data_IF_778815736160
#
_entry.id   IF_778815736160
#
_cell.length_a   1.000
_cell.length_b   1.000
_cell.length_c   1.000
_cell.angle_alpha   90.00
_cell.angle_beta   90.00
_cell.angle_gamma   90.00
#
_symmetry.space_group_name_H-M   'P 1'
#
loop_
_entity.id
_entity.type
_entity.pdbx_description
1 polymer ?
#
# COMPACT_ATOMS: atom_id res chain seq x y z
N UNK A 1 -13.30 -1.41 -8.91
CA UNK A 1 -11.60 -0.54 -8.75
C UNK A 1 -11.91 1.21 -9.42
N UNK A 2 -12.86 1.14 -10.40
CA UNK A 2 -13.54 2.86 -11.09
C UNK A 2 -13.58 3.65 -9.55
N UNK A 3 -13.45 4.86 -10.02
CA UNK A 3 -13.39 5.94 -9.19
C UNK A 3 -12.72 5.60 -7.63
N UNK A 4 -11.47 4.28 -7.77
CA UNK A 4 -11.29 4.87 -6.32
C UNK A 4 -9.70 5.22 -6.29
N UNK A 5 -9.84 6.59 -5.49
CA UNK A 5 -8.37 6.97 -4.85
C UNK A 5 -7.06 7.10 -4.37
N UNK A 6 -6.12 6.44 -4.76
CA UNK A 6 -5.03 5.62 -4.74
C UNK A 6 -4.01 6.40 -4.35
N UNK A 7 -2.67 6.52 -3.36
CA UNK A 7 -1.55 6.65 -3.52
C UNK A 7 -0.59 6.02 -3.29
N UNK A 8 0.39 6.67 -4.01
CA UNK A 8 1.79 5.43 -3.76
C UNK A 8 2.76 5.99 -3.92
N UNK A 9 3.52 5.34 -3.16
CA UNK A 9 4.96 5.89 -2.89
C UNK A 9 5.99 4.85 -2.92
N UNK A 10 7.58 4.75 -3.12
CA UNK A 10 8.17 4.11 -3.11
C UNK A 10 9.61 4.91 -3.10
N UNK A 11 10.65 3.74 -2.50
CA UNK A 11 12.17 4.41 -2.88
C UNK A 11 12.57 4.20 -3.95
N UNK A 12 14.18 4.45 -4.53
CA UNK A 12 14.79 4.15 -5.55
C UNK A 12 14.55 2.78 -5.66
N UNK A 13 14.38 1.72 -4.91
CA UNK A 13 14.94 -0.05 -5.26
C UNK A 13 13.39 -0.67 -5.91
N UNK A 14 12.14 0.59 -5.21
CA UNK A 14 10.46 0.44 -5.47
C UNK A 14 10.29 1.34 -7.29
N UNK A 15 11.09 2.23 -7.37
CA UNK A 15 10.70 3.13 -8.41
C UNK A 15 10.14 1.91 -9.64
N UNK A 16 10.92 1.42 -10.21
CA UNK A 16 10.57 0.52 -11.50
C UNK A 16 8.90 -0.28 -11.43
N UNK A 17 8.93 -1.01 -10.26
CA UNK A 17 7.86 -1.52 -10.17
C UNK A 17 6.80 -0.52 -9.39
N UNK A 18 6.79 0.42 -9.12
CA UNK A 18 5.87 1.56 -9.07
C UNK A 18 5.12 1.99 -9.91
N UNK A 19 6.22 2.21 -11.38
CA UNK A 19 5.73 2.38 -12.48
C UNK A 19 4.94 1.89 -13.66
N UNK A 20 5.32 0.40 -13.10
CA UNK A 20 4.65 -0.71 -13.39
C UNK A 20 3.12 -0.88 -12.69
N UNK A 21 3.12 -0.56 -11.45
CA UNK A 21 1.36 -0.65 -10.61
C UNK A 21 0.72 0.45 -11.00
N UNK A 22 1.14 1.27 -11.41
CA UNK A 22 0.55 3.04 -11.95
C UNK A 22 -0.17 2.56 -13.13
N UNK A 23 0.62 1.91 -14.08
CA UNK A 23 0.48 2.08 -15.13
C UNK A 23 -1.12 1.05 -15.22
N UNK A 24 -0.84 -0.03 -14.96
CA UNK A 24 -2.13 -0.95 -14.56
C UNK A 24 -3.17 -0.28 -14.12
N UNK A 25 -3.07 0.37 -12.92
CA UNK A 25 -4.01 1.41 -12.40
C UNK A 25 -4.77 1.91 -13.05
N UNK A 26 -4.54 2.47 -13.88
CA UNK A 26 -4.70 3.85 -14.99
C UNK A 26 -5.60 3.04 -15.63
N UNK A 27 -4.94 1.94 -16.45
CA UNK A 27 -5.90 1.29 -16.89
C UNK A 27 -6.99 0.78 -16.27
N UNK A 28 -7.09 0.22 -15.15
CA UNK A 28 -8.14 -0.20 -14.35
C UNK A 28 -9.30 1.05 -13.91
N UNK A 29 -8.47 2.25 -14.27
CA UNK A 29 -9.81 3.47 -14.02
C UNK A 29 -9.75 3.54 -12.39
N UNK A 30 -8.53 3.70 -11.95
CA UNK A 30 -7.85 3.98 -10.22
C UNK A 30 -7.14 5.52 -11.06
N UNK A 31 -7.68 6.21 -9.68
CA UNK A 31 -7.52 7.54 -9.62
C UNK A 31 -6.03 7.57 -9.03
N UNK A 32 -5.07 7.81 -9.23
CA UNK A 32 -3.44 7.57 -8.75
C UNK A 32 -2.63 8.51 -8.37
N UNK A 33 -1.94 8.66 -7.27
CA UNK A 33 -2.08 10.20 -7.21
C UNK A 33 -0.15 9.32 -6.59
N UNK A 34 1.23 9.98 -7.51
CA UNK A 34 2.22 9.55 -6.71
C UNK A 34 2.98 10.25 -5.99
N UNK A 35 3.23 10.00 -4.96
CA UNK A 35 3.91 10.66 -3.97
C UNK A 35 5.30 10.53 -3.64
N UNK A 36 6.30 9.84 -4.56
CA UNK A 36 7.57 9.82 -5.34
C UNK A 36 7.75 8.01 -4.80
N UNK A 37 8.76 8.06 -5.24
CA UNK A 37 10.46 8.98 -5.21
C UNK A 37 10.19 9.17 -7.05
N UNK A 38 11.15 10.11 -7.38
CA UNK A 38 10.78 10.69 -8.68
C UNK A 38 11.90 9.71 -10.24
N UNK A 39 13.03 9.50 -9.34
CA UNK A 39 14.08 8.31 -10.19
C UNK A 39 14.44 7.42 -9.26
N UNK A 40 15.51 6.47 -10.16
CA UNK A 40 16.27 5.28 -9.26
C UNK A 40 17.34 5.92 -8.29
N UNK A 41 17.59 7.13 -8.55
CA UNK A 41 18.67 7.81 -7.27
C UNK A 41 18.40 7.56 -6.00
N UNK A 42 19.53 7.52 -5.14
CA UNK A 42 19.49 6.79 -4.03
C UNK A 42 18.47 8.14 -3.17
N UNK A 43 17.37 7.24 -2.60
CA UNK A 43 16.66 8.48 -1.45
C UNK A 43 16.32 7.66 -0.18
N UNK A 44 15.88 8.70 0.53
CA UNK A 44 15.16 8.00 1.90
C UNK A 44 13.69 7.58 1.58
N UNK A 45 12.72 6.37 2.08
CA UNK A 45 11.51 5.68 1.70
C UNK A 45 10.58 7.04 2.58
N UNK A 46 11.08 7.05 4.15
CA UNK A 46 10.33 7.97 5.00
C UNK A 46 9.64 9.19 4.37
N UNK A 47 10.74 9.68 3.43
CA UNK A 47 10.19 11.20 2.67
C UNK A 47 8.98 10.98 1.59
N UNK A 48 8.97 9.73 1.12
CA UNK A 48 7.57 9.78 0.08
C UNK A 48 6.66 9.13 0.91
N UNK A 49 6.55 8.13 2.07
CA UNK A 49 5.89 7.20 2.77
C UNK A 49 4.99 7.91 3.51
N UNK A 50 6.03 9.17 4.41
CA UNK A 50 4.63 10.16 4.90
C UNK A 50 3.73 10.66 4.49
N UNK A 51 4.29 11.72 3.27
CA UNK A 51 2.97 12.20 2.62
C UNK A 51 1.95 11.32 2.34
N UNK A 52 2.00 10.13 1.47
CA UNK A 52 1.06 9.42 1.22
C UNK A 52 0.43 8.90 2.33
N UNK A 53 0.94 8.22 3.09
CA UNK A 53 0.47 7.93 4.56
C UNK A 53 -1.03 8.86 4.85
N UNK A 54 -0.34 10.10 5.27
CA UNK A 54 -1.27 11.20 5.63
C UNK A 54 -2.24 11.51 4.92
N UNK A 55 -2.37 10.89 3.54
CA UNK A 55 -3.17 11.58 2.03
C UNK A 55 -4.31 10.14 2.29
N UNK A 56 -3.97 9.31 2.98
CA UNK A 56 -4.90 8.18 3.29
C UNK A 56 -5.59 8.68 4.61
N UNK A 57 -4.47 8.49 5.76
CA UNK A 57 -5.42 8.94 6.70
C UNK A 57 -6.27 9.39 7.54
N UNK A 58 -6.21 10.69 6.14
CA UNK A 58 -7.09 12.42 6.17
C UNK A 58 -8.20 12.10 4.91
N UNK A 59 -8.50 10.99 4.49
CA UNK A 59 -9.39 10.83 3.73
C UNK A 59 -9.31 11.28 1.84
N UNK A 60 -8.10 12.07 1.72
CA UNK A 60 -7.70 12.43 0.36
C UNK A 60 -7.72 11.34 -0.58
N UNK A 61 -7.07 10.21 0.25
CA UNK A 61 -6.92 9.33 -0.92
C UNK A 61 -7.43 7.69 -0.45
N UNK A 62 -8.06 6.77 -0.46
CA UNK A 62 -9.10 5.32 -0.03
C UNK A 62 -8.23 4.62 0.49
N UNK A 63 -6.41 4.60 -0.18
CA UNK A 63 -6.13 3.07 0.31
C UNK A 63 -4.67 3.86 -0.36
N UNK A 64 -3.47 3.09 0.00
CA UNK A 64 -2.07 3.40 -0.68
C UNK A 64 -1.42 2.34 -1.11
N UNK A 65 -0.54 2.44 -1.38
CA UNK A 65 1.03 1.65 -2.32
C UNK A 65 2.19 1.80 -1.39
N UNK A 66 2.58 0.98 -0.74
CA UNK A 66 4.15 1.45 -0.55
C UNK A 66 5.24 -0.14 -1.13
N UNK A 67 6.65 0.90 -1.71
CA UNK A 67 7.14 -0.16 -2.23
C UNK A 67 8.57 0.08 -1.79
N UNK A 68 9.18 -0.87 -1.29
CA UNK A 68 10.79 -0.56 -1.08
C UNK A 68 11.43 -1.50 -1.52
N UNK A 69 12.79 -2.21 -1.32
CA UNK A 69 13.46 -3.35 -1.74
C UNK A 69 13.14 -4.53 -1.26
N UNK A 70 12.54 -4.26 0.54
CA UNK A 70 12.38 -5.56 0.91
C UNK A 70 10.48 -5.11 1.66
N UNK A 71 10.18 -4.00 1.16
CA UNK A 71 8.58 -3.58 1.75
C UNK A 71 8.82 -2.95 3.34
N UNK A 72 9.67 -3.76 4.50
CA UNK A 72 10.19 -3.46 5.48
C UNK A 72 10.07 -1.82 6.03
N UNK A 73 11.02 -1.23 5.74
CA UNK A 73 11.00 -0.18 6.01
C UNK A 73 9.90 0.78 5.90
N UNK A 74 9.89 1.03 4.68
CA UNK A 74 8.30 1.93 3.86
C UNK A 74 7.18 1.85 4.45
N UNK A 75 7.12 0.30 4.92
CA UNK A 75 5.42 -0.45 5.73
C UNK A 75 5.18 -0.01 7.05
N UNK A 76 6.79 0.05 7.97
CA UNK A 76 7.47 0.66 8.95
C UNK A 76 6.64 1.97 9.34
N UNK A 77 7.23 2.52 8.19
CA UNK A 77 6.90 4.27 8.64
C UNK A 77 5.39 4.79 8.17
N UNK A 78 4.74 4.30 7.00
CA UNK A 78 3.17 4.39 6.93
C UNK A 78 2.53 3.80 8.35
N UNK A 79 2.67 2.62 9.01
CA UNK A 79 2.18 2.48 10.47
C UNK A 79 2.75 3.15 11.58
N UNK A 80 3.64 4.24 11.83
CA UNK A 80 3.43 5.10 12.40
C UNK A 80 2.64 6.04 12.53
N UNK A 81 2.06 6.20 11.55
CA UNK A 81 0.53 7.05 10.80
C UNK A 81 -0.99 6.01 12.15
N UNK A 82 -1.64 6.79 12.83
CA UNK A 82 -2.46 6.24 13.74
C UNK A 82 -3.67 5.75 12.93
N UNK A 83 -3.96 6.45 12.29
CA UNK A 83 -5.07 5.69 11.19
C UNK A 83 -4.57 4.78 9.95
N UNK A 84 -3.59 4.47 10.35
CA UNK A 84 -2.66 3.35 8.74
C UNK A 84 -2.83 2.03 9.46
N UNK A 85 -3.19 0.78 8.55
CA UNK A 85 -2.81 -0.24 8.97
C UNK A 85 -2.53 -0.92 7.41
N UNK A 86 -1.20 -0.53 7.66
CA UNK A 86 0.39 -1.37 6.44
C UNK A 86 0.32 -2.61 7.15
N UNK A 87 0.23 -3.04 5.55
CA UNK A 87 0.41 -4.88 5.44
C UNK A 87 1.47 -5.24 4.52
N UNK A 88 2.62 -5.92 4.92
CA UNK A 88 3.32 -5.88 4.07
C UNK A 88 3.10 -7.56 3.79
N UNK A 89 2.55 -7.69 1.94
CA UNK A 89 2.24 -9.17 1.41
C UNK A 89 2.95 -9.30 0.38
N UNK A 90 3.59 -10.23 0.34
CA UNK A 90 4.35 -11.09 -0.59
C UNK A 90 3.87 -12.28 -1.26
N UNK A 91 2.18 -12.64 -0.87
CA UNK A 91 1.77 -13.65 -1.36
C UNK A 91 0.09 -13.35 -1.05
N UNK A 92 -0.45 -14.30 -2.50
CA UNK A 92 -1.64 -13.69 -2.35
C UNK A 92 -2.81 -14.27 -1.17
N UNK A 93 -2.80 -15.10 -0.31
CA UNK A 93 -3.42 -15.54 0.76
C UNK A 93 -2.90 -14.18 1.55
N UNK A 94 -1.53 -13.62 1.78
CA UNK A 94 -1.43 -12.81 3.23
C UNK A 94 -2.39 -11.29 2.56
N UNK A 95 -2.25 -10.88 1.26
CA UNK A 95 -2.86 -10.00 0.98
C UNK A 95 -4.49 -9.73 0.89
N UNK A 96 -4.90 -11.26 0.94
CA UNK A 96 -6.53 -11.02 1.10
C UNK A 96 -7.23 -11.03 2.38
N UNK A 97 -6.47 -12.28 3.37
CA UNK A 97 -6.55 -11.81 4.85
C UNK A 97 -6.06 -10.07 5.65
N UNK A 98 -4.88 -9.48 4.67
CA UNK A 98 -5.21 -8.26 5.38
C UNK A 98 -6.34 -7.25 5.07
N UNK A 99 -6.50 -7.46 4.47
CA UNK A 99 -8.09 -6.93 4.07
C UNK A 99 -9.39 -7.61 4.99
N UNK A 100 -9.46 -8.45 4.52
CA UNK A 100 -10.31 -9.77 5.20
C UNK A 100 -10.68 -9.46 6.81
N UNK A 101 -9.25 -9.74 7.51
CA UNK A 101 -9.39 -9.82 8.88
C UNK A 101 -8.64 -8.50 9.85
N UNK A 102 -7.98 -7.38 8.84
CA UNK A 102 -7.21 -6.19 9.53
C UNK A 102 -7.83 -4.67 8.81
N UNK A 103 -8.66 -5.34 8.14
CA UNK A 103 -9.12 -3.97 7.36
C UNK A 103 -7.95 -3.03 6.94
N UNK A 104 -6.97 -3.60 6.18
CA UNK A 104 -5.46 -3.01 5.71
C UNK A 104 -5.94 -1.86 4.59
N UNK A 105 -5.16 -0.89 4.98
CA UNK A 105 -5.61 0.44 3.86
C UNK A 105 -4.24 0.82 3.38
N UNK A 106 -3.12 -0.24 3.42
CA UNK A 106 -1.92 0.85 2.58
C UNK A 106 -1.71 -0.73 2.87
N UNK A 107 -1.41 -1.14 1.03
CA UNK A 107 -0.35 -2.72 0.95
C UNK A 107 1.28 -2.37 0.40
N UNK A 108 1.83 -2.63 1.48
CA UNK A 108 3.34 -2.57 1.47
C UNK A 108 3.80 -4.09 0.47
N UNK A 109 5.16 -3.79 -0.52
CA UNK A 109 5.13 -4.72 -1.38
C UNK A 109 6.77 -4.74 -1.45
N UNK A 110 7.43 -5.83 -1.49
CA UNK A 110 8.89 -5.89 -1.57
C UNK A 110 9.34 -6.27 -2.55
N UNK A 111 9.97 -5.13 -3.48
CA UNK A 111 10.29 -5.41 -4.67
C UNK A 111 11.09 -6.01 -5.18
N UNK A 112 12.71 -6.26 -4.53
CA UNK A 112 13.63 -7.12 -5.00
C UNK A 112 13.32 -8.76 -4.60
N UNK A 113 11.82 -8.64 -4.28
CA UNK A 113 11.56 -10.31 -3.88
C UNK A 113 10.02 -11.03 -4.14
N UNK A 114 9.57 -10.28 -5.02
CA UNK A 114 8.57 -10.86 -5.88
C UNK A 114 8.80 -9.93 -7.39
N UNK A 115 8.25 -10.73 -8.22
CA UNK A 115 7.73 -10.39 -9.80
C UNK A 115 6.79 -9.39 -9.87
N UNK A 116 6.99 -8.92 -11.19
CA UNK A 116 6.11 -7.89 -11.28
C UNK A 116 4.34 -8.28 -11.38
N UNK A 117 4.82 -9.67 -12.12
CA UNK A 117 3.38 -10.22 -12.00
C UNK A 117 2.72 -10.63 -10.65
N UNK A 118 3.16 -10.82 -9.87
CA UNK A 118 3.05 -11.30 -8.56
C UNK A 118 2.42 -9.90 -7.95
N UNK A 119 3.17 -8.88 -8.18
CA UNK A 119 3.08 -7.49 -7.42
C UNK A 119 1.68 -7.11 -7.72
N UNK A 120 1.31 -6.87 -8.92
CA UNK A 120 -0.32 -6.73 -9.72
C UNK A 120 -1.26 -7.62 -9.54
N UNK A 121 -0.55 -9.13 -9.15
CA UNK A 121 -1.57 -10.42 -8.81
C UNK A 121 -2.28 -9.34 -7.44
N UNK A 122 -1.25 -9.20 -6.16
CA UNK A 122 -1.62 -8.56 -4.80
C UNK A 122 -2.37 -7.62 -4.74
N UNK A 123 -1.81 -6.82 -5.54
CA UNK A 123 -2.61 -5.24 -5.82
C UNK A 123 -4.09 -5.57 -6.28
N UNK A 124 -4.45 -6.43 -7.27
CA UNK A 124 -5.28 -6.88 -7.36
C UNK A 124 -6.31 -7.27 -6.33
N UNK A 125 -5.93 -8.33 -5.91
CA UNK A 125 -6.46 -8.78 -4.31
C UNK A 125 -6.76 -8.21 -3.98
N UNK A 126 -5.74 -7.18 -3.17
CA UNK A 126 -5.88 -5.69 -2.54
C UNK A 126 -7.46 -5.10 -2.24
N UNK A 127 -7.11 -4.65 -3.60
CA UNK A 127 -8.32 -3.47 -4.19
C UNK A 127 -9.53 -3.94 -4.30
N UNK A 128 -10.08 -5.33 -4.33
CA UNK A 128 -10.99 -6.23 -4.74
C UNK A 128 -11.62 -6.85 -3.32
N UNK A 129 -11.03 -7.52 -2.43
CA UNK A 129 -11.30 -7.79 -0.84
C UNK A 129 -11.82 -6.66 0.10
N UNK A 130 -12.76 -7.18 0.37
CA UNK A 130 -13.75 -6.87 1.48
C UNK A 130 -13.14 -7.08 3.22
N UNK A 131 -13.61 -5.97 3.87
CA UNK A 131 -13.77 -6.62 4.94
C UNK A 131 -14.41 -7.18 6.03
N UNK A 132 -14.15 -8.31 6.19
CA UNK A 132 -15.34 -8.90 6.86
C UNK A 132 -16.25 -8.37 7.87
N UNK A 133 -15.61 -7.40 8.53
CA UNK A 133 -16.13 -7.18 9.79
C UNK A 133 -16.22 -8.16 11.19
N UNK A 134 -17.52 -8.03 11.71
CA UNK A 134 -17.51 -8.77 12.70
C UNK A 134 -16.99 -8.63 14.02
N UNK A 135 -15.62 -10.72 14.16
CA UNK A 135 -14.93 -10.57 15.61
C UNK A 135 -14.01 -9.90 15.54
N UNK A 136 -13.35 -9.36 13.92
CA UNK A 136 -11.81 -8.94 13.65
C UNK A 136 -12.51 -7.30 13.56
N UNK A 137 -13.66 -6.79 13.45
CA UNK A 137 -13.71 -5.06 14.19
C UNK A 137 -13.12 -4.42 14.98
N UNK A 138 -13.66 -5.59 16.27
CA UNK A 138 -12.70 -5.04 17.47
C UNK A 138 -11.71 -4.86 17.81
N UNK A 139 -10.82 -5.74 17.21
CA UNK A 139 -9.73 -6.32 17.02
C UNK A 139 -8.78 -4.98 16.50
N UNK A 140 -9.43 -4.26 15.15
CA UNK A 140 -8.86 -3.57 14.44
C UNK A 140 -8.87 -2.40 15.21
N UNK A 141 -10.11 -2.35 15.66
CA UNK A 141 -10.41 -1.17 16.59
C UNK A 141 -9.00 -0.49 17.83
N UNK A 142 -8.61 -1.46 17.94
CA UNK A 142 -7.37 -1.59 19.17
C UNK A 142 -6.20 -1.65 18.70
N UNK A 143 -6.11 -1.56 17.17
CA UNK A 143 -4.61 -1.02 16.59
C UNK A 143 -3.92 0.04 16.87
N UNK A 144 -4.33 1.12 16.77
CA UNK A 144 -4.38 2.01 16.96
C UNK A 144 -3.88 2.28 18.43
N UNK A 145 -2.84 3.46 18.72
CA UNK A 145 -2.86 3.90 20.19
C UNK A 145 -3.53 5.10 20.37
N UNK A 146 -4.05 5.10 21.67
CA UNK A 146 -5.03 6.29 21.92
C UNK A 146 -4.22 6.94 23.51
#
# INVERSE_FOLDING_TARGET
MKNLKLGIASDHAGFALKQTVMAWLKEQGVQVTDYGCPSTDSCDYPDFAHPMAASVEDGTNDVGIAICSTGNGITMTCNHHQGIRAALCWDAPLAALARQHNNANVLGLPANYISQEKALELVKIFLTTEFEGGRHERRVNKIACK
#
